data_IF_784488707634
#
_entry.id   IF_784488707634
#
_cell.length_a   1.000
_cell.length_b   1.000
_cell.length_c   1.000
_cell.angle_alpha   90.00
_cell.angle_beta   90.00
_cell.angle_gamma   90.00
#
_symmetry.space_group_name_H-M   'P 1'
#
loop_
_entity.id
_entity.type
_entity.pdbx_description
1 polymer ?
#
# COMPACT_ATOMS: atom_id res chain seq x y z
N UNK A 1 -65.24 -12.96 32.63
CA UNK A 1 -66.24 -13.17 32.27
C UNK A 1 -66.52 -12.28 30.24
N UNK A 2 -66.60 -13.76 30.05
CA UNK A 2 -66.46 -13.48 28.76
C UNK A 2 -67.24 -12.15 27.47
N UNK A 3 -67.43 -12.10 27.13
CA UNK A 3 -68.31 -12.34 25.46
C UNK A 3 -68.45 -11.20 24.55
N UNK A 4 -67.54 -11.63 23.31
CA UNK A 4 -67.44 -10.91 21.86
C UNK A 4 -68.53 -10.22 21.49
N UNK A 5 -68.79 -9.43 20.82
CA UNK A 5 -69.66 -9.66 19.68
C UNK A 5 -69.51 -8.69 18.49
N UNK A 6 -69.54 -9.30 17.37
CA UNK A 6 -69.51 -8.96 15.70
C UNK A 6 -70.42 -7.48 15.58
N UNK A 7 -69.91 -6.70 14.44
CA UNK A 7 -71.01 -6.28 13.27
C UNK A 7 -70.34 -5.31 12.52
N UNK A 8 -70.29 -5.21 11.47
CA UNK A 8 -70.32 -4.02 10.12
C UNK A 8 -71.37 -4.32 9.33
N UNK A 9 -71.82 -2.93 9.07
CA UNK A 9 -71.69 -2.58 7.25
C UNK A 9 -71.90 -1.05 6.68
N UNK A 10 -71.60 -1.50 5.38
CA UNK A 10 -71.94 -0.74 4.05
C UNK A 10 -72.30 0.82 3.91
N UNK A 11 -71.10 1.61 3.38
CA UNK A 11 -71.46 2.71 2.32
C UNK A 11 -71.99 4.07 2.36
N UNK A 12 -71.01 4.74 2.03
CA UNK A 12 -71.46 5.83 1.04
C UNK A 12 -72.81 7.39 1.22
N UNK A 13 -72.13 8.28 0.64
CA UNK A 13 -72.56 9.48 0.03
C UNK A 13 -71.96 11.18 0.22
N UNK A 14 -71.22 11.84 -0.57
CA UNK A 14 -71.63 12.27 -1.87
C UNK A 14 -71.70 14.14 -1.75
N UNK A 15 -70.92 14.81 -2.53
CA UNK A 15 -71.59 15.94 -3.03
C UNK A 15 -70.87 16.76 -3.92
N UNK A 16 -71.43 16.91 -5.13
CA UNK A 16 -70.78 17.78 -6.37
C UNK A 16 -70.79 19.41 -5.67
N UNK A 17 -69.89 20.34 -6.86
CA UNK A 17 -70.10 21.01 -7.88
C UNK A 17 -69.38 22.32 -8.59
N UNK A 18 -69.80 22.75 -9.38
CA UNK A 18 -68.50 22.90 -10.80
C UNK A 18 -68.09 24.14 -11.08
N UNK A 19 -67.09 24.48 -12.34
CA UNK A 19 -66.91 25.31 -13.63
C UNK A 19 -66.42 26.44 -13.09
N UNK A 20 -65.79 27.28 -14.03
CA UNK A 20 -65.17 28.67 -14.99
C UNK A 20 -63.77 29.08 -15.05
N UNK A 21 -63.09 29.48 -15.26
CA UNK A 21 -62.97 29.49 -17.13
C UNK A 21 -62.08 29.77 -17.64
N UNK A 22 -61.25 29.61 -18.80
CA UNK A 22 -60.18 29.39 -19.59
C UNK A 22 -60.08 30.75 -20.47
N UNK A 23 -58.48 31.23 -20.49
CA UNK A 23 -57.88 30.89 -21.88
C UNK A 23 -56.96 32.20 -21.67
N UNK A 24 -55.70 32.27 -23.03
CA UNK A 24 -54.75 31.18 -23.41
C UNK A 24 -53.35 32.53 -24.00
N UNK A 25 -52.38 31.29 -24.32
CA UNK A 25 -51.20 31.21 -25.29
C UNK A 25 -50.40 30.39 -25.46
N UNK A 26 -50.49 29.78 -26.28
CA UNK A 26 -49.80 29.33 -27.32
C UNK A 26 -48.12 28.81 -27.60
N UNK A 27 -48.39 27.48 -28.19
CA UNK A 27 -47.20 26.51 -28.61
C UNK A 27 -46.01 27.08 -29.87
N UNK A 28 -45.17 26.06 -29.87
CA UNK A 28 -45.31 24.76 -30.24
C UNK A 28 -44.63 24.08 -29.95
N UNK A 29 -44.62 22.59 -30.35
CA UNK A 29 -43.79 21.29 -30.16
C UNK A 29 -43.74 20.87 -31.61
N UNK A 30 -42.84 20.07 -32.54
CA UNK A 30 -42.87 19.59 -33.52
C UNK A 30 -42.38 18.12 -32.84
N UNK A 31 -43.07 17.14 -34.00
CA UNK A 31 -42.95 15.53 -33.57
C UNK A 31 -42.04 14.78 -34.63
N UNK A 32 -41.55 13.59 -34.15
CA UNK A 32 -41.82 12.27 -35.64
C UNK A 32 -41.30 11.20 -34.55
N UNK A 33 -42.15 10.01 -34.71
CA UNK A 33 -42.26 8.80 -35.18
C UNK A 33 -42.71 7.89 -34.89
N UNK A 34 -43.77 7.55 -35.91
CA UNK A 34 -44.21 6.14 -35.56
C UNK A 34 -43.52 5.26 -36.79
N UNK A 35 -43.46 3.93 -36.69
CA UNK A 35 -43.92 3.39 -37.67
C UNK A 35 -42.69 1.42 -37.13
N UNK A 36 -43.86 0.31 -36.49
CA UNK A 36 -43.78 -1.08 -36.73
C UNK A 36 -43.49 -1.98 -37.98
N UNK A 37 -43.18 -2.96 -37.79
CA UNK A 37 -43.44 -4.43 -37.17
C UNK A 37 -42.10 -5.33 -37.29
N UNK A 38 -42.87 -6.26 -36.49
CA UNK A 38 -41.85 -7.96 -36.49
C UNK A 38 -41.42 -8.82 -35.35
N UNK A 39 -41.97 -9.79 -35.18
CA UNK A 39 -41.86 -10.54 -33.77
C UNK A 39 -40.87 -10.97 -32.94
N UNK A 40 -40.63 -11.27 -31.35
CA UNK A 40 -39.45 -11.73 -31.07
C UNK A 40 -40.33 -13.33 -30.51
N UNK A 41 -39.70 -14.29 -30.48
CA UNK A 41 -40.32 -15.45 -30.43
C UNK A 41 -39.86 -15.39 -28.86
N UNK A 42 -40.79 -16.43 -28.07
CA UNK A 42 -41.18 -16.46 -26.86
C UNK A 42 -39.84 -17.77 -26.02
N UNK A 43 -38.86 -17.69 -26.80
CA UNK A 43 -37.43 -18.31 -26.01
C UNK A 43 -37.17 -17.14 -24.79
N UNK A 44 -37.05 -15.98 -25.43
CA UNK A 44 -36.48 -14.86 -24.25
C UNK A 44 -37.11 -15.22 -23.28
N UNK A 45 -38.05 -15.13 -22.64
CA UNK A 45 -38.61 -15.40 -21.03
C UNK A 45 -38.53 -16.63 -20.78
N UNK A 46 -37.58 -17.68 -21.26
CA UNK A 46 -37.77 -18.30 -20.46
C UNK A 46 -35.79 -18.56 -19.75
N UNK A 47 -35.16 -17.78 -20.26
CA UNK A 47 -34.02 -18.00 -20.05
C UNK A 47 -33.67 -16.79 -18.74
N UNK A 48 -34.50 -15.73 -18.66
CA UNK A 48 -34.74 -14.90 -17.53
C UNK A 48 -34.93 -15.33 -15.88
N UNK A 49 -35.57 -16.30 -16.02
CA UNK A 49 -36.67 -16.87 -15.07
C UNK A 49 -35.75 -18.39 -14.15
N UNK A 50 -34.16 -18.73 -15.27
CA UNK A 50 -33.94 -19.78 -14.57
C UNK A 50 -32.53 -18.88 -13.56
N UNK A 51 -32.39 -17.90 -13.55
CA UNK A 51 -31.44 -16.98 -12.91
C UNK A 51 -31.38 -16.87 -11.64
N UNK A 52 -32.47 -16.95 -11.05
CA UNK A 52 -32.97 -17.17 -9.58
C UNK A 52 -33.32 -17.75 -8.51
N UNK A 53 -32.28 -19.44 -8.83
CA UNK A 53 -32.74 -20.27 -7.49
C UNK A 53 -31.33 -20.50 -7.32
N UNK A 54 -30.26 -19.79 -6.63
CA UNK A 54 -29.51 -20.80 -6.10
C UNK A 54 -28.53 -19.33 -5.18
N UNK A 55 -29.66 -18.67 -4.24
CA UNK A 55 -28.59 -17.65 -3.38
C UNK A 55 -28.66 -18.89 -2.04
N UNK A 56 -27.63 -20.51 -2.04
CA UNK A 56 -27.00 -20.48 -1.46
C UNK A 56 -26.71 -18.92 -0.03
N UNK A 57 -27.04 -18.67 1.12
CA UNK A 57 -26.39 -17.53 1.91
C UNK A 57 -24.82 -18.10 1.96
N UNK A 58 -24.41 -16.78 1.34
CA UNK A 58 -22.89 -17.12 1.38
C UNK A 58 -22.55 -16.70 2.87
N UNK A 59 -21.52 -17.80 3.12
CA UNK A 59 -20.66 -17.72 4.46
C UNK A 59 -20.23 -16.14 4.12
N UNK A 60 -20.31 -15.57 5.23
CA UNK A 60 -19.92 -13.94 5.19
C UNK A 60 -18.16 -14.37 5.12
N UNK A 61 -17.73 -13.76 3.92
CA UNK A 61 -16.35 -13.54 4.07
C UNK A 61 -15.71 -14.12 5.39
N UNK A 62 -14.71 -15.57 5.62
CA UNK A 62 -13.73 -15.49 6.43
C UNK A 62 -13.05 -14.20 6.24
N UNK A 63 -13.20 -13.78 7.86
CA UNK A 63 -11.97 -12.78 8.12
C UNK A 63 -10.72 -13.20 7.81
N UNK A 64 -10.35 -12.70 6.26
CA UNK A 64 -9.21 -12.31 5.78
C UNK A 64 -8.05 -11.56 6.68
N UNK A 65 -7.09 -12.22 7.67
CA UNK A 65 -6.42 -11.89 8.81
C UNK A 65 -5.65 -11.03 8.49
N UNK A 66 -5.79 -9.48 7.93
CA UNK A 66 -4.83 -9.02 7.54
C UNK A 66 -3.65 -8.90 7.97
N UNK A 67 -2.48 -8.35 7.08
CA UNK A 67 -0.88 -8.88 7.60
C UNK A 67 -0.98 -7.41 8.91
N UNK A 68 0.56 -7.95 9.70
CA UNK A 68 0.86 -7.14 10.86
C UNK A 68 0.96 -6.05 10.13
N UNK A 69 0.83 -4.88 11.17
CA UNK A 69 0.94 -3.25 10.35
C UNK A 69 2.56 -3.15 11.06
N UNK A 70 2.99 -2.75 9.73
CA UNK A 70 4.36 -1.86 9.73
C UNK A 70 4.37 -0.25 10.47
N UNK A 71 5.03 -0.23 11.42
CA UNK A 71 5.11 1.03 12.19
C UNK A 71 6.32 1.62 12.04
N UNK A 72 6.45 3.01 11.84
CA UNK A 72 7.57 3.78 12.31
C UNK A 72 8.19 3.45 13.57
N UNK A 73 9.37 3.78 13.61
CA UNK A 73 10.62 3.51 14.96
C UNK A 73 10.18 4.04 15.83
N UNK A 74 9.57 5.35 15.69
CA UNK A 74 9.01 6.51 16.74
C UNK A 74 7.48 6.28 17.16
N UNK A 75 7.11 5.31 16.34
CA UNK A 75 5.17 5.22 16.85
C UNK A 75 5.72 3.68 17.56
N UNK A 76 6.53 2.61 17.40
CA UNK A 76 6.89 1.85 18.26
C UNK A 76 7.39 2.20 19.83
N UNK A 77 8.26 2.80 20.38
CA UNK A 77 8.07 3.51 21.33
C UNK A 77 7.28 4.19 21.85
N UNK A 78 6.67 5.05 21.32
CA UNK A 78 5.11 5.03 22.11
C UNK A 78 4.11 4.25 22.70
N UNK A 79 4.10 2.99 21.33
CA UNK A 79 3.06 1.97 22.20
C UNK A 79 3.65 1.16 23.03
N UNK A 80 5.36 1.40 23.53
CA UNK A 80 5.53 0.21 24.47
C UNK A 80 5.26 1.73 25.43
N UNK A 81 5.74 2.62 25.67
CA UNK A 81 5.07 3.79 26.59
C UNK A 81 3.62 3.75 27.04
N UNK A 82 2.43 3.44 26.27
CA UNK A 82 1.70 3.29 26.32
C UNK A 82 0.83 2.22 26.89
N UNK A 83 1.32 1.23 26.78
CA UNK A 83 1.21 -0.26 27.24
C UNK A 83 1.67 -0.35 28.53
N UNK A 84 3.02 0.62 28.65
CA UNK A 84 3.55 0.47 30.43
C UNK A 84 2.30 1.12 30.93
N UNK A 85 1.82 2.20 30.73
CA UNK A 85 0.79 3.28 31.32
C UNK A 85 0.18 2.52 31.64
N UNK A 86 -0.81 1.35 30.73
CA UNK A 86 -1.87 0.59 30.62
C UNK A 86 -1.37 -0.24 31.91
N UNK A 87 -0.64 -1.24 31.68
CA UNK A 87 -0.03 -2.17 32.76
C UNK A 87 0.16 -1.59 33.86
N UNK A 88 0.29 -0.77 34.81
CA UNK A 88 0.78 0.20 35.61
C UNK A 88 -0.95 0.70 36.53
N UNK A 89 -1.49 1.13 35.48
CA UNK A 89 -2.80 1.40 35.88
C UNK A 89 -3.61 -0.05 36.19
N UNK A 90 -3.36 -1.11 35.22
CA UNK A 90 -3.80 -2.56 35.95
C UNK A 90 -3.27 -2.78 37.10
N UNK A 91 -2.08 -2.64 37.52
CA UNK A 91 -1.52 -3.19 38.63
C UNK A 91 -2.23 -2.48 40.53
N UNK A 92 -2.10 -1.15 39.60
CA UNK A 92 -2.20 -0.63 40.62
C UNK A 92 -4.02 -0.37 41.30
N UNK A 93 -4.46 -0.71 40.05
CA UNK A 93 -5.95 -0.57 40.63
C UNK A 93 -7.08 -1.16 41.91
N UNK A 94 -7.21 -0.90 42.24
CA UNK A 94 -8.10 -1.55 43.87
C UNK A 94 -8.81 -1.80 43.08
N UNK A 95 -8.73 -3.65 44.02
CA UNK A 95 -9.65 -4.40 43.21
C UNK A 95 -10.92 -4.55 44.68
N UNK A 96 -10.78 -3.69 45.78
CA UNK A 96 -11.75 -3.86 46.82
C UNK A 96 -12.81 -2.60 46.76
N UNK A 97 -12.36 -1.53 45.92
CA UNK A 97 -13.65 -0.50 45.29
C UNK A 97 -14.36 -1.10 43.92
N UNK A 98 -14.42 -2.61 43.92
CA UNK A 98 -15.44 -3.25 42.72
C UNK A 98 -17.09 -3.17 43.37
N UNK A 99 -17.85 -2.97 42.30
CA UNK A 99 -19.53 -3.68 42.64
C UNK A 99 -19.70 -4.77 42.50
N UNK A 100 -20.33 -4.86 41.27
CA UNK A 100 -21.23 -5.98 41.07
C UNK A 100 -20.43 -6.64 39.70
N UNK A 101 -18.72 -6.64 39.88
CA UNK A 101 -18.01 -7.44 38.91
C UNK A 101 -17.89 -6.46 37.58
N UNK A 102 -17.99 -5.48 38.14
CA UNK A 102 -17.72 -4.43 36.96
C UNK A 102 -17.98 -2.61 37.68
N UNK A 103 -16.81 -1.46 37.33
CA UNK A 103 -17.32 -0.85 37.84
C UNK A 103 -17.04 0.41 36.72
N UNK A 104 -17.17 1.57 36.71
CA UNK A 104 -16.80 2.75 35.66
C UNK A 104 -15.03 2.70 35.41
N UNK A 105 -14.36 2.74 36.06
CA UNK A 105 -12.99 2.66 36.42
C UNK A 105 -12.24 1.72 35.34
N UNK A 106 -13.09 0.65 35.47
CA UNK A 106 -12.30 -0.96 34.91
C UNK A 106 -12.82 -0.53 33.55
N UNK A 107 -13.92 -0.42 33.61
CA UNK A 107 -14.50 -0.30 31.82
C UNK A 107 -13.77 0.98 31.19
N UNK A 108 -13.57 1.77 31.67
CA UNK A 108 -12.54 3.18 31.24
C UNK A 108 -11.23 2.73 30.83
N UNK A 109 -10.53 1.57 31.51
CA UNK A 109 -9.45 0.94 31.45
C UNK A 109 -9.30 -0.18 30.26
N UNK A 110 -10.17 -0.76 29.86
CA UNK A 110 -11.07 -1.83 29.02
C UNK A 110 -10.81 -1.10 27.56
N UNK A 111 -11.72 0.45 27.64
CA UNK A 111 -11.57 1.02 26.51
C UNK A 111 -10.21 1.71 26.09
N UNK A 112 -9.08 2.05 27.26
CA UNK A 112 -8.45 2.04 27.13
C UNK A 112 -7.09 1.72 26.02
N UNK A 113 -7.40 0.43 26.72
CA UNK A 113 -6.26 -1.42 26.42
C UNK A 113 -6.80 -1.48 25.06
N UNK A 114 -7.98 -1.83 24.85
CA UNK A 114 -8.96 -1.69 23.29
C UNK A 114 -8.35 -0.72 22.25
N UNK A 115 -8.36 0.58 22.78
CA UNK A 115 -7.93 1.71 21.87
C UNK A 115 -6.37 2.03 21.44
N UNK A 116 -5.59 1.61 22.55
CA UNK A 116 -4.41 1.14 22.41
C UNK A 116 -4.09 0.02 21.62
N UNK A 117 -4.61 -1.34 21.47
CA UNK A 117 -3.85 -2.47 20.75
C UNK A 117 -5.00 -1.88 19.21
N UNK A 118 -5.88 -1.48 18.97
CA UNK A 118 -6.44 -1.35 17.88
C UNK A 118 -4.94 -0.30 16.83
N UNK A 119 -4.63 1.36 17.79
CA UNK A 119 -3.81 1.79 17.20
C UNK A 119 -2.21 1.62 16.84
N UNK A 120 -2.01 0.18 17.33
CA UNK A 120 -0.69 -0.38 17.35
C UNK A 120 -0.45 -1.53 16.49
N UNK A 121 -1.88 -2.26 16.75
CA UNK A 121 -1.25 -3.79 15.79
C UNK A 121 -2.66 -3.68 15.15
N UNK A 122 -3.59 -2.95 15.42
CA UNK A 122 -4.78 -2.56 13.93
C UNK A 122 -6.21 -3.80 13.98
N UNK A 123 -7.61 -3.12 13.95
CA UNK A 123 -8.82 -3.62 14.47
C UNK A 123 -8.89 -5.13 14.26
N UNK A 124 -8.41 -5.65 12.80
CA UNK A 124 -9.20 -6.68 12.19
C UNK A 124 -7.31 -7.66 11.69
N UNK A 125 -6.40 -7.13 12.59
CA UNK A 125 -5.16 -8.32 12.07
C UNK A 125 -5.18 -9.35 13.10
N UNK A 126 -4.22 -10.24 12.72
CA UNK A 126 -4.42 -11.53 13.59
C UNK A 126 -3.41 -11.09 14.70
N UNK A 127 -2.51 -10.33 14.48
CA UNK A 127 -2.12 -9.54 15.97
C UNK A 127 -2.91 -9.01 17.29
N UNK A 128 -3.62 -7.95 16.87
CA UNK A 128 -4.89 -7.94 17.74
C UNK A 128 -5.36 -8.86 18.45
N UNK A 129 -5.73 -10.04 17.06
CA UNK A 129 -7.02 -11.36 17.67
C UNK A 129 -5.88 -11.64 19.05
N UNK A 130 -4.86 -11.98 18.70
CA UNK A 130 -4.03 -12.50 20.11
C UNK A 130 -3.91 -11.77 21.79
N UNK A 131 -4.07 -10.23 21.27
CA UNK A 131 -4.26 -9.43 23.00
C UNK A 131 -5.69 -9.11 23.22
N UNK A 132 -6.52 -9.14 22.05
CA UNK A 132 -8.09 -8.79 22.53
C UNK A 132 -8.67 -9.38 23.28
N UNK A 133 -7.88 -10.53 24.21
CA UNK A 133 -7.98 -10.90 25.67
C UNK A 133 -8.04 -10.43 26.80
N UNK A 134 -7.23 -9.01 26.37
CA UNK A 134 -6.95 -8.19 27.67
C UNK A 134 -7.63 -7.62 27.86
N UNK A 135 -9.00 -6.90 26.73
CA UNK A 135 -9.87 -6.26 26.79
C UNK A 135 -11.16 -6.74 28.02
N UNK A 136 -10.87 -7.75 28.70
CA UNK A 136 -11.86 -9.09 29.39
C UNK A 136 -11.59 -8.67 30.84
N UNK A 137 -11.87 -7.53 31.47
CA UNK A 137 -11.87 -7.32 32.68
C UNK A 137 -12.99 -7.74 34.03
N UNK A 138 -13.68 -7.40 33.45
CA UNK A 138 -14.97 -7.83 33.87
C UNK A 138 -15.73 -8.81 34.50
N UNK A 139 -16.14 -9.54 35.17
CA UNK A 139 -16.88 -10.34 36.08
C UNK A 139 -18.46 -10.84 36.12
N UNK A 140 -19.10 -11.52 35.21
CA UNK A 140 -20.21 -11.26 35.15
C UNK A 140 -21.05 -12.75 35.31
N UNK A 141 -21.17 -13.42 36.16
CA UNK A 141 -21.25 -14.71 36.29
C UNK A 141 -23.26 -15.21 36.58
N UNK A 142 -23.62 -16.41 35.77
CA UNK A 142 -24.33 -16.63 35.26
C UNK A 142 -25.23 -17.56 36.48
N UNK A 143 -26.28 -16.86 37.28
CA UNK A 143 -26.60 -17.33 38.58
C UNK A 143 -28.00 -18.27 38.07
N UNK A 144 -28.79 -19.57 37.99
CA UNK A 144 -29.79 -19.92 37.52
C UNK A 144 -30.48 -20.18 38.97
N UNK A 145 -31.25 -19.63 39.40
CA UNK A 145 -32.00 -20.03 40.80
C UNK A 145 -32.95 -21.11 40.33
N UNK A 146 -33.11 -21.90 40.99
CA UNK A 146 -34.13 -23.46 40.63
C UNK A 146 -34.59 -22.96 42.19
N UNK A 147 -35.92 -22.80 41.82
CA UNK A 147 -36.90 -22.80 42.82
C UNK A 147 -36.55 -22.04 44.48
N UNK A 148 -37.08 -21.29 44.37
CA UNK A 148 -37.36 -19.69 45.79
C UNK A 148 -36.55 -19.92 46.69
N UNK A 149 -35.18 -20.10 46.41
CA UNK A 149 -34.12 -20.20 47.83
C UNK A 149 -33.15 -18.57 47.09
N UNK A 150 -33.08 -18.00 47.94
CA UNK A 150 -31.93 -17.17 48.05
C UNK A 150 -30.78 -17.52 46.90
N UNK A 151 -30.19 -16.59 46.47
CA UNK A 151 -29.28 -17.29 45.50
C UNK A 151 -27.76 -16.42 46.13
N UNK A 152 -26.78 -18.13 46.08
CA UNK A 152 -25.62 -18.02 46.77
C UNK A 152 -24.90 -16.49 46.89
N UNK A 153 -23.73 -16.44 47.63
CA UNK A 153 -23.37 -15.14 47.87
C UNK A 153 -22.34 -14.91 46.38
N UNK A 154 -22.26 -13.85 45.66
CA UNK A 154 -21.48 -14.33 44.29
C UNK A 154 -20.08 -13.32 44.58
N UNK A 155 -18.58 -14.45 44.31
CA UNK A 155 -17.84 -13.55 44.42
C UNK A 155 -17.20 -12.91 43.19
N UNK A 156 -17.41 -11.80 42.89
CA UNK A 156 -16.67 -10.91 41.69
C UNK A 156 -15.29 -10.70 42.15
N UNK A 157 -14.80 -11.07 43.53
CA UNK A 157 -13.30 -10.43 43.42
C UNK A 157 -12.29 -10.96 43.06
N UNK A 158 -12.54 -12.71 43.12
CA UNK A 158 -11.40 -13.92 42.99
C UNK A 158 -11.22 -14.00 41.32
N UNK A 159 -12.56 -13.56 40.66
CA UNK A 159 -12.41 -13.80 39.51
C UNK A 159 -11.76 -12.80 38.54
N UNK A 160 -12.42 -11.33 38.99
CA UNK A 160 -11.93 -10.05 38.19
C UNK A 160 -10.18 -10.03 38.92
N UNK A 161 -9.62 -10.29 39.54
CA UNK A 161 -8.21 -10.44 40.19
C UNK A 161 -7.87 -11.33 38.93
N UNK A 162 -7.86 -12.56 38.57
CA UNK A 162 -7.69 -13.28 37.67
C UNK A 162 -7.36 -12.94 36.19
N UNK A 163 -8.51 -12.06 36.17
CA UNK A 163 -8.61 -10.99 34.59
C UNK A 163 -8.03 -10.44 34.48
N UNK A 164 -7.40 -9.72 35.14
CA UNK A 164 -6.89 -8.66 35.37
C UNK A 164 -5.30 -9.25 35.17
N UNK A 165 -4.86 -10.10 35.96
CA UNK A 165 -3.75 -11.09 35.89
C UNK A 165 -3.53 -11.54 34.66
N UNK A 166 -4.10 -11.95 33.90
CA UNK A 166 -4.24 -12.32 32.44
C UNK A 166 -4.28 -11.57 31.49
N UNK A 167 -4.50 -9.98 31.49
CA UNK A 167 -4.63 -8.67 30.83
C UNK A 167 -3.17 -8.24 30.70
N UNK A 168 -2.75 -8.47 32.49
CA UNK A 168 -1.15 -7.62 32.43
C UNK A 168 -0.19 -8.62 31.27
N UNK A 169 -0.23 -10.34 31.75
CA UNK A 169 0.17 -11.36 31.05
C UNK A 169 0.49 -10.64 29.09
N UNK A 170 -0.75 -10.72 28.69
CA UNK A 170 -1.16 -10.27 27.37
C UNK A 170 -0.45 -9.02 26.97
N UNK A 171 -0.35 -8.25 27.84
CA UNK A 171 0.16 -6.85 27.45
C UNK A 171 1.07 -6.46 27.77
N UNK A 172 2.17 -7.56 28.75
CA UNK A 172 3.23 -7.73 28.64
C UNK A 172 4.19 -8.51 27.50
N UNK A 173 3.07 -9.52 26.86
CA UNK A 173 3.51 -10.38 25.33
C UNK A 173 3.25 -9.07 24.48
N UNK A 174 2.39 -8.57 24.13
CA UNK A 174 2.30 -7.25 22.77
C UNK A 174 3.50 -6.29 23.40
N UNK A 175 4.16 -5.97 24.39
CA UNK A 175 4.68 -5.10 24.58
C UNK A 175 6.24 -5.91 24.24
N UNK A 176 6.43 -7.15 24.36
CA UNK A 176 8.20 -7.88 24.00
C UNK A 176 7.97 -7.35 22.39
N UNK A 177 6.41 -8.19 21.72
CA UNK A 177 6.46 -7.89 20.51
C UNK A 177 6.65 -6.58 19.63
N UNK A 178 6.16 -5.26 20.46
CA UNK A 178 7.05 -4.41 19.80
C UNK A 178 8.33 -3.80 19.76
N UNK A 179 9.08 -4.34 21.07
CA UNK A 179 10.53 -4.51 21.42
C UNK A 179 11.07 -5.35 20.35
N UNK A 180 10.38 -5.82 19.74
CA UNK A 180 11.46 -7.53 19.15
C UNK A 180 11.20 -6.40 17.78
N UNK A 181 10.04 -5.99 17.33
CA UNK A 181 9.98 -5.33 15.59
C UNK A 181 11.33 -3.93 15.86
N UNK A 182 11.20 -3.64 16.80
CA UNK A 182 11.99 -2.41 17.20
C UNK A 182 13.39 -2.77 17.30
N UNK A 183 13.75 -3.47 17.68
CA UNK A 183 15.26 -4.21 17.79
C UNK A 183 15.93 -4.97 16.11
N UNK A 184 14.70 -4.99 15.31
CA UNK A 184 14.51 -5.78 13.69
C UNK A 184 14.75 -4.36 13.31
N UNK A 185 14.35 -3.07 13.39
CA UNK A 185 14.80 -1.84 13.24
C UNK A 185 16.18 -1.41 13.28
N UNK A 186 16.70 -1.45 14.70
CA UNK A 186 17.59 -1.46 15.02
C UNK A 186 18.80 -1.97 14.01
N UNK A 187 18.74 -3.60 13.84
CA UNK A 187 19.75 -4.24 13.27
C UNK A 187 19.45 -4.22 11.91
N UNK A 188 18.54 -3.34 11.15
CA UNK A 188 18.47 -3.08 9.57
C UNK A 188 19.31 -1.69 9.69
N UNK A 189 19.19 -0.59 10.73
CA UNK A 189 20.03 0.29 10.77
C UNK A 189 21.71 -0.03 11.54
N UNK A 190 21.45 -0.68 11.47
CA UNK A 190 23.47 -1.29 12.14
C UNK A 190 24.07 -2.14 10.86
N UNK A 191 23.21 -2.92 9.53
CA UNK A 191 23.22 -3.61 8.51
C UNK A 191 23.23 -2.59 7.61
N UNK A 192 22.61 -1.27 7.46
CA UNK A 192 22.56 -0.48 6.87
C UNK A 192 23.51 0.76 7.21
N UNK A 193 23.82 1.33 8.38
CA UNK A 193 25.00 1.91 8.87
C UNK A 193 26.65 1.62 8.90
N UNK A 194 26.21 0.54 8.67
CA UNK A 194 27.93 -0.60 8.19
C UNK A 194 28.03 -0.59 7.07
N UNK A 195 27.26 -0.65 6.02
CA UNK A 195 27.20 -0.08 4.59
C UNK A 195 27.73 1.15 4.57
N UNK A 196 27.31 2.23 5.22
CA UNK A 196 27.23 3.40 4.70
C UNK A 196 27.97 4.35 5.34
N UNK A 197 29.06 3.58 6.33
CA UNK A 197 29.92 4.26 7.12
C UNK A 197 31.41 3.93 6.41
N UNK A 198 31.89 3.28 6.15
CA UNK A 198 32.76 2.84 4.99
C UNK A 198 32.55 3.91 3.93
N UNK A 199 33.81 5.16 3.89
CA UNK A 199 33.96 5.27 2.64
C UNK A 199 34.12 4.32 1.67
N UNK A 200 33.09 4.02 0.90
CA UNK A 200 32.72 3.24 -0.13
C UNK A 200 34.11 3.76 -1.09
N UNK A 201 35.10 3.27 -1.22
CA UNK A 201 36.16 3.56 -2.45
C UNK A 201 35.44 3.67 -3.79
N UNK A 202 34.40 4.39 -4.48
CA UNK A 202 33.73 4.07 -5.38
C UNK A 202 34.88 3.46 -6.38
N UNK A 203 34.11 2.67 -7.03
CA UNK A 203 35.34 1.95 -8.25
C UNK A 203 35.16 3.23 -9.39
N UNK A 204 36.07 3.68 -10.21
CA UNK A 204 35.99 4.14 -11.45
C UNK A 204 35.22 3.23 -12.59
N UNK A 205 34.71 2.74 -12.32
CA UNK A 205 33.92 1.88 -13.55
C UNK A 205 32.45 2.80 -13.33
N UNK A 206 31.99 3.12 -14.83
CA UNK A 206 30.90 3.39 -14.80
C UNK A 206 30.22 2.35 -15.85
N UNK A 207 29.05 1.86 -16.14
CA UNK A 207 28.07 1.25 -16.49
C UNK A 207 27.51 1.64 -17.48
N UNK A 208 27.54 1.36 -18.61
CA UNK A 208 26.81 1.88 -20.01
C UNK A 208 25.38 1.35 -20.27
N UNK A 209 24.83 1.71 -20.13
CA UNK A 209 23.30 1.25 -20.72
C UNK A 209 23.07 1.64 -22.34
N UNK A 210 22.93 0.67 -23.02
CA UNK A 210 22.37 1.62 -24.46
C UNK A 210 21.90 0.46 -25.51
N UNK A 211 20.93 0.82 -26.05
CA UNK A 211 20.26 0.13 -27.36
C UNK A 211 21.02 -0.50 -28.65
N UNK A 212 20.51 0.41 -29.83
CA UNK A 212 21.19 0.54 -30.88
C UNK A 212 22.08 1.14 -31.48
N UNK A 213 22.13 2.44 -30.85
CA UNK A 213 22.72 3.57 -31.44
C UNK A 213 24.64 3.52 -30.96
N UNK A 214 25.11 2.82 -31.96
CA UNK A 214 26.73 2.45 -31.67
C UNK A 214 26.94 3.93 -31.58
N UNK A 215 26.89 4.97 -32.36
CA UNK A 215 27.67 6.14 -32.07
C UNK A 215 27.65 6.99 -30.95
N UNK A 216 26.24 6.97 -30.54
CA UNK A 216 26.29 7.38 -29.12
C UNK A 216 26.90 6.79 -28.08
N UNK A 217 26.92 5.60 -27.92
CA UNK A 217 27.67 4.71 -27.33
C UNK A 217 28.97 4.86 -27.36
N UNK A 218 30.08 4.39 -28.43
CA UNK A 218 31.35 4.74 -28.94
C UNK A 218 31.20 6.42 -28.21
N UNK A 219 31.00 7.39 -28.25
CA UNK A 219 31.18 8.71 -28.17
C UNK A 219 31.17 9.02 -26.46
N UNK A 220 29.60 8.26 -25.94
CA UNK A 220 29.99 8.42 -24.34
C UNK A 220 31.27 7.63 -23.92
N UNK A 221 31.70 6.67 -23.91
CA UNK A 221 32.57 5.48 -23.89
C UNK A 221 33.92 6.34 -23.55
N UNK A 222 34.52 6.94 -24.71
CA UNK A 222 35.59 7.35 -25.26
C UNK A 222 35.50 8.78 -24.09
N UNK A 223 34.62 9.55 -23.96
CA UNK A 223 34.04 10.55 -23.30
C UNK A 223 34.42 10.44 -21.64
N UNK A 224 34.24 9.29 -20.98
CA UNK A 224 34.69 8.64 -19.87
C UNK A 224 35.98 8.37 -19.66
N UNK A 225 36.38 7.55 -20.97
CA UNK A 225 37.77 6.99 -20.93
C UNK A 225 38.68 8.21 -20.70
N UNK A 226 38.28 9.45 -21.90
CA UNK A 226 39.01 10.68 -21.23
C UNK A 226 39.07 11.40 -19.96
N UNK A 227 38.08 10.63 -19.34
CA UNK A 227 38.20 11.61 -17.68
C UNK A 227 38.76 10.39 -16.89
N UNK A 228 39.33 9.42 -17.52
CA UNK A 228 39.69 8.27 -16.46
C UNK A 228 39.40 7.15 -15.86
N UNK A 229 37.90 7.16 -16.33
CA UNK A 229 36.95 6.45 -15.96
C UNK A 229 36.77 5.03 -17.09
N UNK A 230 36.87 3.81 -16.48
CA UNK A 230 36.44 2.63 -16.93
C UNK A 230 34.93 2.13 -17.45
N UNK A 231 34.97 2.63 -18.63
CA UNK A 231 33.31 2.32 -19.32
C UNK A 231 33.18 0.88 -19.49
N UNK A 232 31.76 0.41 -18.80
CA UNK A 232 31.62 -0.83 -18.94
C UNK A 232 30.09 -1.51 -19.86
N UNK A 233 30.53 -2.57 -20.52
CA UNK A 233 29.92 -2.60 -21.65
C UNK A 233 28.87 -3.62 -21.54
N UNK A 234 27.69 -4.18 -21.50
CA UNK A 234 27.27 -5.69 -20.95
C UNK A 234 27.64 -6.35 -22.18
N UNK A 235 26.72 -6.07 -23.39
CA UNK A 235 27.66 -6.85 -24.83
C UNK A 235 28.72 -6.77 -24.45
N UNK A 236 29.90 -6.46 -24.08
CA UNK A 236 31.41 -6.80 -24.50
C UNK A 236 31.81 -7.88 -23.44
N UNK A 237 30.75 -7.70 -22.69
CA UNK A 237 31.45 -9.13 -21.04
C UNK A 237 30.92 -10.10 -21.76
N UNK A 238 32.35 -11.13 -21.06
CA UNK A 238 32.10 -13.04 -21.58
C UNK A 238 30.83 -13.19 -21.28
N UNK A 239 29.95 -13.75 -21.37
CA UNK A 239 28.85 -14.62 -21.36
C UNK A 239 28.79 -15.75 -20.20
N UNK A 240 30.32 -16.55 -20.23
CA UNK A 240 30.43 -18.18 -19.75
C UNK A 240 29.30 -18.62 -19.53
N UNK A 241 28.51 -19.04 -19.87
CA UNK A 241 27.24 -20.17 -19.75
C UNK A 241 26.43 -19.20 -18.99
N UNK A 242 26.11 -17.98 -18.20
CA UNK A 242 25.11 -17.35 -17.61
C UNK A 242 23.96 -16.61 -18.29
N UNK A 243 23.18 -16.83 -17.54
CA UNK A 243 22.25 -15.65 -17.65
C UNK A 243 22.27 -14.30 -17.90
N UNK A 244 21.87 -13.65 -18.59
CA UNK A 244 21.92 -12.02 -18.58
C UNK A 244 21.74 -11.16 -17.01
N UNK A 245 20.57 -11.92 -15.98
CA UNK A 245 20.62 -11.10 -14.53
C UNK A 245 21.49 -11.70 -13.61
N UNK A 246 22.27 -12.92 -14.13
CA UNK A 246 24.07 -13.08 -13.50
C UNK A 246 24.80 -12.37 -13.65
N UNK A 247 25.07 -11.51 -15.14
CA UNK A 247 26.04 -11.17 -15.50
C UNK A 247 25.73 -9.40 -15.14
N UNK A 248 24.20 -9.35 -14.40
CA UNK A 248 24.32 -7.68 -13.85
C UNK A 248 24.69 -7.51 -12.73
N UNK A 249 24.19 -9.11 -11.62
CA UNK A 249 24.52 -9.06 -10.50
C UNK A 249 26.15 -8.93 -9.79
N UNK A 250 26.92 -9.47 -10.97
CA UNK A 250 28.28 -9.67 -10.91
C UNK A 250 28.85 -8.54 -11.06
N UNK A 251 28.59 -7.86 -12.32
CA UNK A 251 28.97 -6.64 -12.71
C UNK A 251 28.84 -5.74 -11.74
N UNK A 252 27.66 -5.65 -11.54
CA UNK A 252 27.06 -4.73 -10.61
C UNK A 252 27.77 -3.84 -8.98
N UNK A 253 28.48 -5.54 -8.57
CA UNK A 253 28.77 -4.92 -7.73
C UNK A 253 30.07 -4.33 -7.43
N UNK A 254 30.70 -4.03 -8.57
CA UNK A 254 32.04 -3.40 -8.84
C UNK A 254 32.18 -1.72 -9.54
N UNK A 255 30.55 -1.08 -9.56
CA UNK A 255 30.09 -0.25 -10.44
C UNK A 255 30.28 1.21 -9.82
N UNK A 256 30.53 2.36 -9.45
CA UNK A 256 30.09 3.38 -8.75
C UNK A 256 29.44 3.97 -9.83
N UNK A 257 28.86 4.31 -10.95
CA UNK A 257 27.79 4.78 -11.49
C UNK A 257 27.35 4.14 -12.80
N UNK A 258 26.41 4.90 -13.02
CA UNK A 258 25.63 4.08 -14.57
C UNK A 258 25.31 4.90 -15.25
N UNK A 259 25.49 5.10 -16.90
CA UNK A 259 24.85 6.11 -17.53
C UNK A 259 23.70 5.28 -18.68
N UNK A 260 22.72 5.90 -18.62
CA UNK A 260 21.87 4.98 -19.26
C UNK A 260 21.28 5.99 -20.78
N UNK A 261 21.55 5.63 -21.87
CA UNK A 261 21.52 6.16 -23.00
C UNK A 261 19.86 5.74 -23.72
N UNK A 262 19.28 6.61 -23.57
CA UNK A 262 18.03 6.57 -24.34
C UNK A 262 17.45 6.76 -25.84
N UNK A 263 17.43 5.95 -26.39
CA UNK A 263 17.68 6.66 -28.04
C UNK A 263 16.55 5.69 -28.53
N UNK A 264 16.27 6.33 -30.01
CA UNK A 264 14.65 5.79 -30.32
C UNK A 264 14.49 4.46 -30.86
N UNK A 265 15.05 3.90 -30.75
CA UNK A 265 15.23 2.41 -30.90
C UNK A 265 14.00 1.20 -31.31
N UNK A 266 12.95 1.17 -30.72
CA UNK A 266 12.08 0.53 -31.15
C UNK A 266 11.16 1.45 -31.03
N UNK A 267 9.77 1.50 -32.06
CA UNK A 267 8.47 2.07 -32.18
C UNK A 267 7.78 1.02 -30.94
N UNK A 268 6.56 1.92 -30.09
CA UNK A 268 5.76 1.46 -29.16
C UNK A 268 4.56 2.17 -29.27
N UNK A 269 2.81 1.47 -28.57
CA UNK A 269 1.94 2.86 -28.63
C UNK A 269 1.20 1.71 -27.42
N UNK A 270 0.50 2.70 -26.81
CA UNK A 270 -0.50 1.84 -26.08
C UNK A 270 -1.50 1.73 -26.67
N UNK A 271 -2.34 0.53 -26.51
CA UNK A 271 -3.58 -0.33 -27.15
C UNK A 271 -4.76 0.89 -27.61
N UNK A 272 -4.49 2.29 -27.36
CA UNK A 272 -5.16 2.86 -27.32
C UNK A 272 -5.16 4.03 -28.42
N UNK A 273 -3.51 4.03 -28.74
CA UNK A 273 -3.07 4.81 -29.42
C UNK A 273 -3.23 5.08 -30.96
N UNK A 274 -3.26 5.93 -31.78
CA UNK A 274 -3.44 6.07 -33.07
C UNK A 274 -2.36 5.58 -33.91
N UNK A 275 -1.05 6.11 -33.66
CA UNK A 275 0.30 6.01 -33.96
C UNK A 275 1.30 5.64 -33.16
N UNK A 276 2.12 4.56 -33.25
CA UNK A 276 3.35 4.13 -32.61
C UNK A 276 4.24 5.46 -32.53
N UNK A 277 4.64 5.68 -31.02
CA UNK A 277 6.34 6.74 -30.67
C UNK A 277 7.31 5.77 -30.63
N UNK A 278 8.39 6.59 -31.25
CA UNK A 278 9.82 6.22 -30.95
C UNK A 278 9.94 6.20 -29.24
N UNK A 279 10.61 4.90 -28.56
CA UNK A 279 10.97 4.45 -27.24
C UNK A 279 12.16 4.37 -27.90
N UNK A 280 12.79 4.14 -26.49
CA UNK A 280 13.92 3.46 -25.71
C UNK A 280 13.14 1.82 -26.08
N UNK A 281 14.77 1.03 -25.78
CA UNK A 281 14.68 -0.36 -25.96
C UNK A 281 14.53 -0.81 -24.95
N UNK A 282 13.62 -1.94 -24.62
CA UNK A 282 12.75 -2.19 -23.91
C UNK A 282 14.00 -2.83 -22.26
N UNK A 283 14.80 -3.30 -22.86
CA UNK A 283 15.82 -4.01 -22.10
C UNK A 283 16.58 -2.94 -21.24
N UNK A 284 16.59 -1.37 -22.32
CA UNK A 284 17.50 -0.35 -21.66
C UNK A 284 16.59 0.45 -20.18
N UNK A 285 15.42 0.05 -20.71
CA UNK A 285 14.26 1.07 -19.44
C UNK A 285 14.38 -0.32 -18.57
N UNK A 286 14.51 -1.60 -17.97
CA UNK A 286 14.45 -2.45 -17.38
C UNK A 286 15.88 -2.28 -16.42
N UNK A 287 17.08 -2.16 -17.05
CA UNK A 287 18.52 -2.57 -16.90
C UNK A 287 18.57 -0.70 -16.23
N UNK A 288 18.03 0.75 -16.17
CA UNK A 288 18.11 1.68 -15.92
C UNK A 288 16.95 1.20 -14.35
N UNK A 289 15.98 0.76 -14.44
CA UNK A 289 15.55 -0.19 -12.78
C UNK A 289 16.45 -0.49 -11.86
N UNK A 290 16.92 -1.47 -12.53
CA UNK A 290 17.84 -2.11 -11.57
C UNK A 290 19.11 -1.43 -11.30
N UNK A 291 19.90 -0.85 -12.36
CA UNK A 291 20.45 0.20 -11.62
C UNK A 291 20.45 1.42 -11.01
N UNK A 292 19.08 1.84 -10.91
CA UNK A 292 18.33 3.15 -9.97
C UNK A 292 18.41 2.45 -8.68
N UNK A 293 17.64 1.03 -8.71
CA UNK A 293 17.37 -0.30 -7.30
C UNK A 293 18.79 -0.32 -6.63
N UNK A 294 20.01 -0.74 -7.62
CA UNK A 294 21.29 -1.33 -7.04
C UNK A 294 21.84 -0.01 -6.35
N UNK A 295 22.13 0.76 -6.89
CA UNK A 295 23.27 2.10 -7.09
C UNK A 295 22.62 3.15 -6.23
N UNK A 296 21.26 3.13 -6.02
CA UNK A 296 20.61 4.46 -5.77
C UNK A 296 20.26 5.64 -6.70
N UNK A 297 19.12 6.12 -6.44
CA UNK A 297 18.85 7.29 -7.97
C UNK A 297 20.46 8.42 -7.90
N UNK A 298 20.47 8.71 -7.16
CA UNK A 298 21.88 9.65 -6.94
C UNK A 298 23.68 9.41 -7.73
N UNK A 299 23.31 7.98 -7.92
CA UNK A 299 24.20 7.64 -8.81
C UNK A 299 23.73 7.05 -10.58
N UNK A 300 23.20 7.23 -10.92
CA UNK A 300 22.80 7.08 -12.36
C UNK A 300 22.33 8.24 -13.09
N UNK A 301 22.94 8.73 -13.94
CA UNK A 301 22.17 9.30 -15.21
C UNK A 301 21.67 9.10 -16.35
N UNK A 302 20.65 10.33 -16.98
CA UNK A 302 19.79 9.35 -18.33
C UNK A 302 20.11 10.48 -19.28
N UNK A 303 20.67 10.15 -20.65
CA UNK A 303 21.28 10.59 -21.52
C UNK A 303 20.01 10.02 -22.68
N UNK A 304 19.11 11.14 -23.28
CA UNK A 304 18.67 11.56 -24.10
C UNK A 304 18.74 11.62 -25.23
N UNK A 305 18.67 11.11 -26.57
CA UNK A 305 18.76 11.68 -28.17
C UNK A 305 17.86 11.37 -28.62
N UNK A 306 17.44 12.35 -29.32
CA UNK A 306 16.18 12.34 -30.06
C UNK A 306 14.85 12.45 -29.42
N UNK A 307 13.85 12.41 -30.30
CA UNK A 307 12.41 12.06 -29.73
C UNK A 307 12.14 10.81 -29.08
N UNK A 308 11.98 10.62 -27.97
CA UNK A 308 11.99 9.33 -27.22
C UNK A 308 10.56 8.91 -25.93
N UNK A 309 9.57 8.67 -26.24
CA UNK A 309 8.86 7.97 -25.52
C UNK A 309 9.16 7.57 -24.39
N UNK A 310 8.60 8.68 -22.73
CA UNK A 310 9.22 8.28 -21.44
C UNK A 310 8.49 7.49 -21.17
N UNK A 311 8.15 6.43 -20.32
CA UNK A 311 7.06 5.68 -19.56
C UNK A 311 6.86 6.78 -18.34
N UNK A 312 5.15 6.84 -18.29
CA UNK A 312 4.91 7.91 -17.10
C UNK A 312 5.35 7.64 -15.78
N UNK A 313 5.74 6.47 -15.22
CA UNK A 313 6.74 6.81 -13.92
C UNK A 313 7.95 7.51 -13.84
N UNK A 314 8.27 7.52 -14.77
CA UNK A 314 9.72 8.27 -14.94
C UNK A 314 9.61 10.02 -15.21
N UNK A 315 7.87 10.29 -15.49
CA UNK A 315 7.55 11.53 -15.70
C UNK A 315 7.84 12.78 -14.17
N UNK A 316 9.26 13.01 -14.34
CA UNK A 316 9.70 13.67 -13.28
C UNK A 316 11.57 13.20 -12.81
N UNK A 317 12.07 12.15 -13.50
CA UNK A 317 13.95 11.86 -13.34
C UNK A 317 13.99 12.91 -15.03
N UNK A 318 15.04 13.56 -14.40
CA UNK A 318 15.47 14.82 -14.87
C UNK A 318 16.43 13.93 -15.80
N UNK A 319 16.59 14.17 -17.20
CA UNK A 319 17.28 13.95 -18.42
C UNK A 319 18.29 14.91 -19.10
N UNK A 320 19.15 14.54 -19.47
CA UNK A 320 20.23 15.69 -19.95
C UNK A 320 20.09 15.04 -21.87
N UNK A 321 19.40 16.02 -23.00
CA UNK A 321 19.31 15.79 -23.68
C UNK A 321 21.28 15.87 -24.56
N UNK A 322 21.55 14.60 -25.43
CA UNK A 322 22.52 14.55 -26.26
C UNK A 322 22.59 15.52 -27.48
N UNK A 323 23.14 16.78 -27.17
CA UNK A 323 22.97 17.75 -27.84
C UNK A 323 24.24 17.53 -28.94
N UNK A 324 24.00 18.87 -30.34
CA UNK A 324 25.07 18.75 -31.11
C UNK A 324 26.32 19.13 -30.60
N UNK A 325 25.92 20.34 -29.89
CA UNK A 325 26.88 20.90 -28.82
C UNK A 325 27.95 20.51 -27.92
N UNK A 326 27.27 19.25 -27.63
CA UNK A 326 28.31 18.74 -26.56
C UNK A 326 27.95 18.82 -25.08
N UNK A 327 26.81 19.70 -25.35
CA UNK A 327 26.63 20.48 -23.71
C UNK A 327 26.53 19.24 -22.46
N UNK A 328 25.99 18.28 -23.08
CA UNK A 328 25.70 16.80 -22.19
C UNK A 328 26.91 16.53 -21.24
N UNK A 329 27.99 16.68 -21.96
CA UNK A 329 29.31 16.32 -21.19
C UNK A 329 29.61 17.10 -20.03
N UNK A 330 29.46 18.49 -19.88
CA UNK A 330 29.75 19.01 -18.48
C UNK A 330 28.66 18.96 -17.66
N UNK A 331 27.16 18.79 -18.49
CA UNK A 331 26.07 18.01 -17.14
C UNK A 331 26.51 16.48 -16.49
N UNK A 332 26.71 15.39 -17.03
CA UNK A 332 27.59 13.98 -17.05
C UNK A 332 28.57 14.48 -15.60
N UNK A 333 29.73 15.35 -16.40
CA UNK A 333 30.91 15.57 -15.06
C UNK A 333 30.39 16.34 -13.87
N UNK A 334 29.21 16.82 -14.05
CA UNK A 334 28.59 17.47 -12.62
C UNK A 334 28.13 16.16 -12.25
N UNK A 335 26.97 15.50 -12.65
CA UNK A 335 26.70 14.16 -11.92
C UNK A 335 27.87 13.11 -11.51
N UNK A 336 28.75 12.92 -11.77
CA UNK A 336 29.87 12.46 -11.94
C UNK A 336 30.34 12.80 -10.47
N UNK A 337 30.23 14.22 -10.27
CA UNK A 337 31.15 14.78 -9.41
C UNK A 337 30.12 14.87 -8.21
N UNK A 338 29.03 15.69 -7.93
CA UNK A 338 27.99 14.94 -7.51
C UNK A 338 27.76 13.17 -6.71
N UNK A 339 27.95 12.84 -7.48
CA UNK A 339 27.99 11.25 -7.04
C UNK A 339 29.36 10.61 -6.34
N UNK A 340 30.27 11.77 -6.13
CA UNK A 340 31.77 11.62 -5.21
C UNK A 340 32.97 10.46 -5.90
N UNK A 341 32.72 10.57 -7.29
CA UNK A 341 33.28 9.38 -7.93
C UNK A 341 34.91 10.08 -8.08
N UNK A 342 35.72 8.89 -7.91
CA UNK A 342 37.08 9.98 -7.74
C UNK A 342 37.89 9.65 -9.50
N UNK A 343 37.51 11.22 -9.85
CA UNK A 343 38.29 11.06 -11.81
C UNK A 343 39.11 12.50 -11.93
N UNK A 344 39.56 12.66 -12.34
CA UNK A 344 40.27 13.82 -13.11
C UNK A 344 39.37 14.88 -14.11
N UNK A 345 38.88 15.51 -13.60
CA UNK A 345 37.96 16.89 -14.28
C UNK A 345 38.49 17.96 -15.00
N UNK A 346 39.94 17.98 -14.60
CA UNK A 346 40.33 18.93 -15.61
C UNK A 346 41.11 18.22 -16.83
N UNK A 347 40.62 17.00 -16.85
CA UNK A 347 40.87 16.57 -18.38
C UNK A 347 39.66 16.78 -19.33
N UNK A 348 38.20 16.99 -18.80
CA UNK A 348 37.54 17.54 -19.66
C UNK A 348 38.21 19.16 -20.44
N UNK A 349 38.91 20.10 -20.04
CA UNK A 349 39.29 21.61 -20.79
C UNK A 349 40.38 20.76 -21.60
N UNK A 350 41.51 19.91 -21.68
CA UNK A 350 42.68 19.69 -22.19
C UNK A 350 41.92 19.06 -23.54
#
# INVERSE_FOLDING_TARGET
>A
MVTDENYSPTLLIASRLPYGECFPSARPRTAICQLWPFPISANVLYQLKKGSADMARAKPPADTNAPKLQLAPQAIERGITRLDECISELEAFDIQTLGKGSCPELKALEVSIQSTLIRYFGENTSAYKLYSGATGLGHFPMVWAIGGGHAPPVDYVTPVRRNISEAVALLKQAQRALKEDLAEHEQSIEIGSSAEKAAVVLSNRVFVVHGHDEAALQGLARFLEKLGLEAIILKEQPDQGRTIIEKFEETADDIGFAVVLLTPDDLGASVNAETPDARARQNVIFELGYFAAKLGRGRVCLLRKGHVEIPSDLYGVIYSDMDPADGWKAKLVSELKAAKLDFDANRFWQ
#
